data_IF_070998876721
#
_entry.id   IF_070998876721
#
_cell.length_a   1.000
_cell.length_b   1.000
_cell.length_c   1.000
_cell.angle_alpha   90.00
_cell.angle_beta   90.00
_cell.angle_gamma   90.00
#
_symmetry.space_group_name_H-M   'P 1'
#
loop_
_entity.id
_entity.type
_entity.pdbx_description
1 polymer ?
#
# COMPACT_ATOMS: atom_id res chain seq x y z
N UNK A 1 -13.41 29.80 7.32
CA UNK A 1 -12.49 29.06 7.45
C UNK A 1 -12.12 28.48 5.85
N UNK A 2 -10.48 28.12 5.82
CA UNK A 2 -10.09 28.19 4.43
C UNK A 2 -10.22 26.40 4.41
N UNK A 3 -10.90 25.75 3.43
CA UNK A 3 -11.64 24.85 2.74
C UNK A 3 -9.89 24.16 2.65
N UNK A 4 -9.57 23.14 3.86
CA UNK A 4 -8.14 22.12 3.45
C UNK A 4 -7.43 22.15 2.32
N UNK A 5 -6.50 22.36 1.42
CA UNK A 5 -5.83 21.96 0.70
C UNK A 5 -5.53 20.29 1.10
N UNK A 6 -5.37 19.94 -0.14
CA UNK A 6 -4.51 18.40 -0.11
C UNK A 6 -2.80 18.42 0.76
N UNK A 7 -2.45 19.65 0.45
CA UNK A 7 -1.00 19.46 0.93
C UNK A 7 -1.04 20.12 2.54
N UNK A 8 -2.34 20.54 3.19
CA UNK A 8 -2.56 21.01 4.69
C UNK A 8 -3.10 19.61 4.84
N UNK A 9 -4.08 18.96 4.61
CA UNK A 9 -4.30 17.41 5.07
C UNK A 9 -2.89 16.64 5.26
N UNK A 10 -2.42 16.49 3.98
CA UNK A 10 -0.90 15.62 3.84
C UNK A 10 -0.01 15.88 5.12
N UNK A 11 0.08 17.36 5.75
CA UNK A 11 0.61 17.89 6.14
C UNK A 11 0.78 17.57 7.75
N UNK A 12 -1.08 17.79 7.85
CA UNK A 12 -1.40 17.39 9.31
C UNK A 12 -1.93 15.70 9.58
N UNK A 13 -1.20 14.82 8.55
CA UNK A 13 -1.28 13.38 8.99
C UNK A 13 0.06 13.04 9.25
N UNK A 14 1.15 13.99 8.58
CA UNK A 14 2.37 13.67 8.87
C UNK A 14 2.89 13.77 10.22
N UNK A 15 2.14 15.18 10.95
CA UNK A 15 2.60 15.52 11.78
C UNK A 15 1.66 14.82 13.18
N UNK A 16 0.55 14.13 13.39
CA UNK A 16 0.34 13.22 14.12
C UNK A 16 0.80 12.01 13.57
N UNK A 17 1.09 11.12 12.32
CA UNK A 17 2.03 10.00 12.55
C UNK A 17 3.63 9.91 12.86
N UNK A 18 4.53 10.88 12.48
CA UNK A 18 5.13 11.43 13.26
C UNK A 18 5.41 11.18 14.74
N UNK A 19 4.48 11.32 15.53
CA UNK A 19 4.05 11.82 17.17
C UNK A 19 3.63 10.22 17.53
N UNK A 20 3.63 9.13 16.38
CA UNK A 20 2.81 8.08 17.31
C UNK A 20 1.75 8.04 16.95
N UNK A 21 0.78 8.76 16.27
CA UNK A 21 -0.81 8.81 15.74
C UNK A 21 -1.19 7.61 14.72
N UNK A 22 -2.23 7.40 14.76
CA UNK A 22 -2.47 6.42 13.74
C UNK A 22 -3.47 7.53 12.81
N UNK A 23 -3.23 7.58 11.53
CA UNK A 23 -4.35 8.59 10.36
C UNK A 23 -5.17 7.62 9.19
N UNK A 24 -6.48 7.46 9.04
CA UNK A 24 -7.25 6.83 8.56
C UNK A 24 -7.07 8.29 7.07
N UNK A 25 -6.84 7.55 6.32
CA UNK A 25 -6.12 8.00 4.75
C UNK A 25 -6.68 7.54 3.57
N UNK A 26 -7.27 8.74 2.51
CA UNK A 26 -7.91 8.03 1.18
C UNK A 26 -6.67 8.08 0.15
N UNK A 27 -6.69 7.09 -0.90
CA UNK A 27 -5.87 6.57 -1.73
C UNK A 27 -6.88 6.10 -2.99
N UNK A 28 -6.37 6.17 -3.96
CA UNK A 28 -7.46 6.26 -5.49
C UNK A 28 -7.98 3.98 -5.48
N UNK A 29 -6.86 3.75 -4.28
CA UNK A 29 -7.54 2.19 -4.57
C UNK A 29 -8.53 1.74 -3.04
N UNK A 30 -8.86 3.02 -2.52
CA UNK A 30 -9.29 2.91 -1.13
C UNK A 30 -9.20 3.54 -0.01
N UNK A 31 -9.16 3.65 1.14
CA UNK A 31 -9.71 4.05 2.24
C UNK A 31 -7.90 3.09 3.16
N UNK A 32 -7.20 3.80 3.92
CA UNK A 32 -6.10 3.10 4.60
C UNK A 32 -5.93 3.39 6.04
N UNK A 33 -5.74 2.58 7.02
CA UNK A 33 -4.91 3.20 8.27
C UNK A 33 -3.32 3.08 7.87
N UNK A 34 -2.93 4.29 8.32
CA UNK A 34 -1.35 4.59 8.32
C UNK A 34 -0.86 5.04 9.53
N UNK A 35 0.62 4.19 10.05
CA UNK A 35 1.22 4.69 11.13
C UNK A 35 3.09 4.97 10.69
N UNK A 36 3.82 5.23 11.75
CA UNK A 36 5.10 4.99 11.06
C UNK A 36 6.09 4.45 12.71
N UNK A 37 4.99 3.86 13.82
CA UNK A 37 5.81 2.94 14.72
C UNK A 37 5.22 1.63 15.09
N UNK A 38 5.66 1.27 16.16
CA UNK A 38 5.29 -0.21 16.83
C UNK A 38 3.73 -0.21 17.00
N UNK A 39 4.03 0.73 18.32
CA UNK A 39 2.71 1.00 18.90
C UNK A 39 1.34 1.27 18.13
N UNK A 40 1.01 2.12 16.81
CA UNK A 40 0.05 2.78 15.93
C UNK A 40 -0.20 1.32 15.42
N UNK A 41 0.61 0.74 14.80
CA UNK A 41 0.42 -0.44 14.32
C UNK A 41 -0.11 -1.97 14.57
N UNK A 42 0.63 -2.06 15.92
CA UNK A 42 -0.49 -3.65 17.06
C UNK A 42 -1.36 -2.83 16.95
N UNK A 43 -1.74 -1.53 17.27
CA UNK A 43 -3.47 -0.89 17.63
C UNK A 43 -4.38 -0.96 16.69
N UNK A 44 -3.65 -1.28 15.30
CA UNK A 44 -4.22 -1.31 13.28
C UNK A 44 -4.79 -2.67 13.71
N UNK A 45 -3.54 -3.12 13.59
CA UNK A 45 -3.40 -4.61 13.41
C UNK A 45 -4.58 -6.03 14.22
N UNK A 46 -4.62 -5.28 15.97
CA UNK A 46 -5.34 -6.07 16.71
C UNK A 46 -7.00 -5.59 16.62
N UNK A 47 -7.23 -4.53 16.37
CA UNK A 47 -8.43 -3.73 15.81
C UNK A 47 -9.01 -4.37 14.91
N UNK A 48 -8.18 -4.44 13.65
CA UNK A 48 -8.74 -5.34 12.36
C UNK A 48 -8.99 -6.75 12.44
N UNK A 49 -8.49 -7.08 13.46
CA UNK A 49 -8.18 -8.93 13.76
C UNK A 49 -7.25 -9.61 12.94
N UNK A 50 -6.18 -8.94 12.68
CA UNK A 50 -5.57 -9.66 11.11
C UNK A 50 -4.88 -10.84 11.78
N UNK A 51 -5.05 -11.76 10.54
CA UNK A 51 -4.02 -13.01 10.79
C UNK A 51 -2.34 -12.67 10.97
N UNK A 52 -1.21 -13.25 11.68
CA UNK A 52 0.32 -13.03 11.39
C UNK A 52 0.85 -13.31 10.10
N UNK A 53 0.06 -13.70 9.27
CA UNK A 53 1.50 -13.84 7.58
C UNK A 53 0.52 -12.86 7.20
N UNK A 54 -0.10 -11.69 7.95
CA UNK A 54 -0.17 -10.36 6.89
C UNK A 54 0.30 -9.08 7.09
N UNK A 55 0.98 -8.78 6.37
CA UNK A 55 2.08 -7.73 5.85
C UNK A 55 1.66 -6.27 5.59
N UNK A 56 2.55 -5.44 6.67
CA UNK A 56 2.00 -3.79 6.29
C UNK A 56 2.52 -3.74 4.46
N UNK A 57 2.14 -2.89 3.59
CA UNK A 57 2.85 -2.46 2.64
C UNK A 57 3.30 -0.61 3.28
N UNK A 58 4.29 -0.36 2.52
CA UNK A 58 4.57 1.25 2.59
C UNK A 58 3.83 1.83 1.53
N UNK A 59 3.62 3.27 1.81
CA UNK A 59 3.42 4.52 1.06
C UNK A 59 4.22 5.01 0.53
N UNK A 60 4.38 4.69 -0.80
CA UNK A 60 5.46 5.93 -1.34
C UNK A 60 5.40 6.52 -2.70
N UNK A 61 6.70 7.13 -2.79
CA UNK A 61 6.80 7.91 -4.06
C UNK A 61 7.68 7.24 -5.23
N UNK A 62 7.51 7.04 -6.57
CA UNK A 62 8.35 6.41 -7.70
C UNK A 62 10.41 7.34 -6.93
N UNK A 63 10.40 7.71 -6.69
CA UNK A 63 11.82 8.06 -5.86
C UNK A 63 12.25 7.26 -5.44
N UNK A 64 11.08 7.41 -4.22
CA UNK A 64 11.60 6.29 -2.62
C UNK A 64 11.75 4.96 -3.14
N UNK A 65 10.96 4.30 -4.41
CA UNK A 65 10.67 3.25 -4.81
C UNK A 65 12.03 2.76 -5.58
N UNK A 66 12.49 3.71 -6.25
CA UNK A 66 13.85 3.19 -6.90
C UNK A 66 15.19 3.55 -5.93
N UNK A 67 15.55 4.26 -4.98
CA UNK A 67 16.60 4.33 -3.91
C UNK A 67 15.99 3.28 -2.87
N UNK A 68 15.11 2.29 -2.56
CA UNK A 68 14.67 1.59 -1.51
C UNK A 68 14.43 0.00 -2.19
N UNK A 69 14.20 -0.20 -3.70
CA UNK A 69 14.19 -1.29 -3.80
C UNK A 69 15.59 -1.87 -4.66
N UNK A 70 15.66 -2.77 -4.97
CA UNK A 70 16.86 -3.93 -5.32
C UNK A 70 16.50 -4.28 -6.88
N UNK A 71 15.47 -3.95 -7.36
CA UNK A 71 14.78 -4.64 -8.83
C UNK A 71 16.07 -4.69 -9.88
N UNK A 72 15.79 -5.34 -10.73
CA UNK A 72 16.51 -5.01 -11.86
C UNK A 72 16.17 -5.02 -12.78
N UNK A 73 16.90 -4.48 -14.01
CA UNK A 73 17.05 -2.88 -15.25
C UNK A 73 15.14 -2.99 -15.60
N UNK A 74 14.85 -4.37 -16.04
CA UNK A 74 13.64 -4.61 -16.68
C UNK A 74 12.29 -4.71 -15.35
N UNK A 75 12.83 -4.96 -14.58
CA UNK A 75 11.93 -4.98 -13.80
C UNK A 75 11.56 -3.50 -13.25
N UNK A 76 12.77 -2.70 -13.13
CA UNK A 76 12.48 -1.09 -12.75
C UNK A 76 11.78 -0.44 -13.88
N UNK A 77 12.01 -0.88 -15.19
CA UNK A 77 11.47 -0.24 -16.19
C UNK A 77 9.92 -0.51 -16.39
N UNK A 78 9.52 -2.17 -16.24
CA UNK A 78 8.16 -2.34 -15.99
C UNK A 78 7.32 -1.10 -14.78
N UNK A 79 7.87 -1.05 -13.95
CA UNK A 79 7.36 -0.31 -12.56
C UNK A 79 7.09 1.13 -13.15
N UNK A 80 8.36 1.69 -14.09
CA UNK A 80 8.38 2.87 -14.44
C UNK A 80 7.48 3.28 -15.42
N UNK A 81 6.75 2.42 -16.60
CA UNK A 81 6.29 2.19 -17.29
C UNK A 81 4.26 2.40 -16.73
N UNK A 82 4.63 1.15 -15.76
CA UNK A 82 2.99 1.48 -15.26
C UNK A 82 2.86 2.93 -14.63
N UNK A 83 3.60 3.52 -14.02
CA UNK A 83 3.74 4.46 -12.84
C UNK A 83 3.26 5.81 -13.97
N UNK A 84 4.48 6.02 -14.67
CA UNK A 84 5.12 7.43 -15.26
C UNK A 84 4.04 7.45 -16.56
N UNK A 85 3.98 6.16 -17.43
CA UNK A 85 3.91 6.04 -18.94
C UNK A 85 1.95 5.99 -19.02
N UNK A 86 1.51 4.98 -17.93
CA UNK A 86 0.26 4.34 -17.65
C UNK A 86 -0.60 5.00 -16.93
N UNK A 87 0.20 6.08 -15.40
CA UNK A 87 -0.77 6.95 -14.47
C UNK A 87 -1.34 5.62 -13.76
N UNK A 88 -0.65 4.20 -13.52
CA UNK A 88 -1.93 3.01 -12.70
C UNK A 88 -1.70 3.29 -11.24
N UNK A 89 -1.86 3.10 -10.05
CA UNK A 89 -1.92 2.88 -8.94
C UNK A 89 -1.03 1.14 -9.05
N UNK A 90 0.31 0.55 -8.39
CA UNK A 90 0.72 -0.65 -8.33
C UNK A 90 1.16 -0.49 -6.87
N UNK A 91 1.26 -1.82 -6.25
CA UNK A 91 1.87 -2.45 -4.96
C UNK A 91 2.83 -2.89 -5.59
N UNK A 92 4.07 -3.01 -5.68
CA UNK A 92 5.15 -3.60 -5.63
C UNK A 92 5.72 -4.15 -4.83
N UNK A 93 6.00 -5.35 -4.58
CA UNK A 93 6.53 -6.52 -3.84
C UNK A 93 8.17 -6.76 -4.47
N UNK A 94 9.33 -5.94 -3.80
CA UNK A 94 10.76 -6.70 -4.45
C UNK A 94 11.53 -6.71 -3.41
N UNK A 95 13.24 -7.02 -3.46
CA UNK A 95 14.17 -6.76 -2.69
C UNK A 95 14.61 -5.11 -1.97
N UNK A 96 15.23 -5.31 -1.32
CA UNK A 96 15.26 -3.71 -0.69
C UNK A 96 16.67 -3.70 0.07
N UNK A 97 17.10 -2.67 -0.07
CA UNK A 97 18.48 -1.56 0.73
C UNK A 97 18.40 -1.73 2.04
N UNK A 98 17.99 -2.45 2.74
CA UNK A 98 18.35 -2.44 4.82
C UNK A 98 18.89 -1.04 4.96
N UNK A 99 19.72 -0.79 4.22
CA UNK A 99 20.40 0.60 4.87
C UNK A 99 19.68 1.41 4.46
N UNK A 100 18.35 1.74 3.66
CA UNK A 100 17.53 3.05 2.98
C UNK A 100 17.37 3.68 4.56
N UNK A 101 17.11 5.50 4.43
CA UNK A 101 17.04 5.80 5.48
C UNK A 101 15.33 5.29 6.83
N UNK A 102 14.67 5.46 5.30
CA UNK A 102 13.58 5.08 5.64
C UNK A 102 13.40 3.42 6.15
N UNK A 103 13.55 2.63 6.28
CA UNK A 103 14.43 1.35 6.58
C UNK A 103 14.82 1.45 7.80
N UNK A 104 15.97 2.02 8.02
CA UNK A 104 16.59 2.36 9.34
C UNK A 104 15.86 2.42 10.30
N UNK A 105 14.33 3.12 10.30
CA UNK A 105 14.15 3.93 11.14
C UNK A 105 12.80 3.05 11.42
N UNK A 106 12.60 1.57 10.83
CA UNK A 106 11.74 0.15 11.53
C UNK A 106 12.30 -0.05 12.54
N UNK A 107 12.02 -0.30 13.28
CA UNK A 107 12.21 -1.34 14.79
C UNK A 107 12.31 -3.09 14.47
N UNK A 108 12.98 -3.36 14.49
CA UNK A 108 13.26 -4.96 13.96
C UNK A 108 11.64 -5.64 14.56
N UNK A 109 11.12 -5.60 15.09
CA UNK A 109 9.70 -6.31 15.30
C UNK A 109 8.81 -5.41 14.17
N UNK A 110 8.62 -4.20 13.87
CA UNK A 110 8.16 -3.79 12.82
C UNK A 110 8.45 -4.02 11.35
N UNK A 111 10.15 -3.78 11.38
CA UNK A 111 10.14 -4.95 9.58
C UNK A 111 9.84 -6.04 9.70
N UNK A 112 10.08 -7.11 10.54
CA UNK A 112 9.35 -8.30 10.26
C UNK A 112 8.11 -8.11 9.76
N UNK A 113 7.39 -7.44 10.56
CA UNK A 113 5.85 -7.13 10.44
C UNK A 113 5.45 -6.46 8.85
N UNK A 114 6.62 -5.97 7.92
CA UNK A 114 6.71 -4.88 6.59
C UNK A 114 7.26 -6.27 5.84
N UNK A 115 7.92 -6.46 6.30
CA UNK A 115 8.63 -7.34 5.31
C UNK A 115 8.34 -9.16 5.34
N UNK A 116 8.69 -9.72 4.17
CA UNK A 116 8.92 -11.09 3.66
C UNK A 116 10.17 -11.71 3.62
N UNK A 117 10.77 -13.11 3.25
CA UNK A 117 11.52 -13.32 2.00
C UNK A 117 12.45 -12.48 1.35
N UNK A 118 13.14 -11.32 2.45
CA UNK A 118 14.19 -10.32 1.76
C UNK A 118 13.71 -9.09 0.88
N UNK A 119 11.84 -9.48 1.18
CA UNK A 119 11.40 -8.54 0.43
C UNK A 119 10.18 -7.39 1.16
N UNK A 120 10.14 -6.31 0.65
CA UNK A 120 9.14 -4.86 0.78
C UNK A 120 7.80 -5.24 -0.03
N UNK A 121 6.87 -4.70 0.34
CA UNK A 121 5.86 -4.05 -0.37
C UNK A 121 5.79 -2.57 -0.86
N UNK A 122 5.65 -1.87 -1.03
CA UNK A 122 5.88 -0.53 -1.44
C UNK A 122 4.26 0.02 -2.37
N UNK A 123 3.31 0.53 -1.89
CA UNK A 123 2.16 0.96 -2.46
C UNK A 123 2.63 2.53 -3.47
N UNK A 124 2.25 2.24 -4.95
CA UNK A 124 2.57 3.62 -5.80
C UNK A 124 1.72 4.34 -6.34
N UNK A 125 1.70 5.85 -6.77
CA UNK A 125 0.97 5.84 -7.92
C UNK A 125 -0.62 6.30 -7.38
N UNK A 126 -1.06 6.14 -5.93
CA UNK A 126 -2.09 5.95 -5.56
C UNK A 126 -3.04 7.11 -5.04
N UNK A 127 -2.96 8.25 -6.12
CA UNK A 127 -3.39 9.37 -6.29
C UNK A 127 -2.92 10.92 -5.63
N UNK A 128 -3.49 11.80 -6.23
CA UNK A 128 -2.36 13.28 -5.86
C UNK A 128 -2.31 13.81 -4.39
N UNK A 129 -3.68 13.11 -3.40
CA UNK A 129 -2.87 13.08 -1.99
C UNK A 129 -2.35 11.97 -1.73
N UNK A 130 -2.04 10.49 -2.02
CA UNK A 130 -0.64 9.83 -1.71
C UNK A 130 0.64 10.36 -2.43
N UNK A 131 0.24 10.92 -3.91
CA UNK A 131 1.85 11.48 -4.22
C UNK A 131 2.38 12.83 -3.53
N UNK A 132 1.32 13.42 -2.44
CA UNK A 132 1.62 14.89 -1.27
C UNK A 132 2.12 14.02 -0.15
N UNK A 133 1.40 13.17 0.17
CA UNK A 133 1.66 12.49 1.86
C UNK A 133 2.87 11.45 1.26
N UNK A 134 3.46 10.93 0.61
CA UNK A 134 4.96 10.08 0.19
C UNK A 134 5.96 11.01 -0.16
N UNK A 135 5.83 12.35 -0.71
CA UNK A 135 6.73 13.50 -0.83
C UNK A 135 7.13 13.59 0.64
N UNK A 136 6.14 13.98 1.46
CA UNK A 136 6.45 14.56 3.13
C UNK A 136 7.19 13.45 2.97
N UNK A 137 6.87 11.99 2.87
CA UNK A 137 7.64 10.79 4.33
C UNK A 137 9.16 10.85 3.31
N UNK A 138 9.03 11.11 2.49
CA UNK A 138 10.39 10.79 2.13
C UNK A 138 11.34 11.83 2.52
N UNK A 139 10.90 13.31 2.63
CA UNK A 139 11.83 14.31 3.00
C UNK A 139 11.64 14.46 4.40
N UNK A 140 10.69 14.15 5.08
CA UNK A 140 11.09 14.09 6.34
C UNK A 140 11.76 12.51 7.29
N UNK A 141 11.95 11.80 6.21
CA UNK A 141 11.88 10.29 6.58
C UNK A 141 11.72 10.09 7.53
N UNK A 142 10.40 9.58 7.23
CA UNK A 142 8.58 9.13 8.18
C UNK A 142 8.28 7.89 7.71
N UNK A 143 8.62 6.90 7.74
CA UNK A 143 7.84 5.58 7.31
C UNK A 143 6.55 5.69 7.04
N UNK A 144 5.48 5.46 6.29
CA UNK A 144 4.07 5.47 6.26
C UNK A 144 3.78 3.84 6.00
N UNK A 145 3.35 3.33 7.15
CA UNK A 145 3.22 1.69 7.30
C UNK A 145 1.98 1.85 6.98
N UNK A 146 1.34 1.01 6.55
CA UNK A 146 -0.18 0.78 6.56
C UNK A 146 -1.01 -0.88 6.01
N UNK A 147 -2.18 -0.84 6.00
CA UNK A 147 -2.83 -1.49 5.39
C UNK A 147 -4.53 -1.12 5.25
N UNK A 148 -5.38 -1.34 4.17
CA UNK A 148 -6.67 -0.65 4.16
C UNK A 148 -7.57 -1.05 5.27
N UNK A 149 -8.29 0.07 5.13
CA UNK A 149 -9.03 0.44 6.30
C UNK A 149 -10.56 -0.32 6.08
N UNK A 150 -10.44 -1.98 7.15
CA UNK A 150 -11.47 -2.40 6.99
C UNK A 150 -11.38 -3.56 7.65
N UNK A 151 -12.08 -4.53 8.36
CA UNK A 151 -12.10 -5.92 9.10
C UNK A 151 -11.19 -7.21 8.57
N UNK A 152 -10.01 -7.66 8.66
CA UNK A 152 -9.68 -8.53 7.40
C UNK A 152 -10.58 -9.30 6.92
N UNK A 153 -10.60 -9.69 5.37
CA UNK A 153 -11.27 -10.58 4.50
C UNK A 153 -12.20 -9.69 4.02
N UNK A 154 -12.77 -8.77 4.81
CA UNK A 154 -14.02 -8.18 4.44
C UNK A 154 -14.23 -6.64 3.35
N UNK A 155 -13.06 -6.81 2.57
CA UNK A 155 -13.00 -6.10 1.40
C UNK A 155 -12.49 -4.43 1.68
N UNK A 156 -12.05 -3.67 0.77
CA UNK A 156 -11.75 -2.56 0.86
C UNK A 156 -12.87 -1.67 0.98
N UNK A 157 -12.96 -0.69 1.76
CA UNK A 157 -13.84 0.33 1.58
C UNK A 157 -13.48 1.64 0.95
N UNK A 158 -14.42 2.72 0.22
CA UNK A 158 -13.45 3.39 -0.27
C UNK A 158 -14.49 5.17 -0.30
N UNK A 159 -15.11 4.49 0.50
CA UNK A 159 -15.61 5.77 1.46
C UNK A 159 -15.60 6.19 3.12
N UNK A 160 -15.47 6.79 3.50
CA UNK A 160 -15.53 7.15 5.42
C UNK A 160 -16.10 5.97 5.84
N UNK A 161 -17.97 6.30 5.52
CA UNK A 161 -19.02 5.39 6.26
C UNK A 161 -19.62 4.51 5.93
N UNK A 162 -18.59 3.56 4.68
CA UNK A 162 -18.41 2.69 4.76
C UNK A 162 -17.66 1.96 5.49
N UNK A 163 -16.69 2.13 6.55
CA UNK A 163 -15.66 2.25 7.86
C UNK A 163 -16.63 1.95 9.15
N UNK A 164 -16.58 0.58 9.30
CA UNK A 164 -17.06 0.24 10.87
C UNK A 164 -16.80 1.23 11.84
N UNK A 165 -17.79 1.91 12.69
CA UNK A 165 -17.19 3.01 13.33
C UNK A 165 -16.38 2.27 14.59
N UNK A 166 -15.80 1.21 15.02
CA UNK A 166 -15.21 0.95 15.79
C UNK A 166 -13.66 1.20 15.11
N UNK A 167 -13.72 0.72 13.69
CA UNK A 167 -12.46 1.04 13.54
C UNK A 167 -12.46 2.26 12.62
N UNK A 168 -12.99 3.41 12.73
CA UNK A 168 -13.25 4.51 12.23
C UNK A 168 -12.61 5.49 13.64
N UNK A 169 -12.49 5.11 15.29
CA UNK A 169 -12.43 5.76 16.25
C UNK A 169 -11.11 5.32 16.95
N UNK A 170 -10.23 4.37 16.08
CA UNK A 170 -8.56 4.10 16.21
C UNK A 170 -7.99 5.49 15.54
N UNK A 171 -8.57 6.21 14.85
CA UNK A 171 -7.30 6.80 13.91
C UNK A 171 -7.45 7.93 14.71
N UNK A 172 -6.32 9.24 14.75
CA UNK A 172 -6.19 10.22 15.65
C UNK A 172 -6.71 11.48 14.44
N UNK A 173 -6.26 11.20 13.11
CA UNK A 173 -6.77 11.75 12.17
C UNK A 173 -7.59 11.37 10.95
N UNK A 174 -8.73 11.68 10.58
CA UNK A 174 -9.15 10.78 9.94
C UNK A 174 -9.01 12.14 8.34
N UNK A 175 -8.86 12.19 7.09
CA UNK A 175 -8.80 12.60 5.98
C UNK A 175 -10.13 11.95 5.10
N UNK A 176 -11.07 12.63 4.57
CA UNK A 176 -12.45 12.56 4.30
C UNK A 176 -12.36 13.08 2.75
N UNK A 177 -11.77 12.68 1.97
CA UNK A 177 -11.67 13.15 0.35
C UNK A 177 -13.06 12.41 -0.46
N UNK A 178 -13.95 11.76 -0.17
CA UNK A 178 -15.48 11.04 -0.14
C UNK A 178 -15.40 9.74 -1.30
N UNK A 179 -15.89 9.43 -2.13
CA UNK A 179 -15.53 8.19 -2.87
C UNK A 179 -14.29 8.37 -3.32
N UNK A 180 -13.60 7.11 -3.67
CA UNK A 180 -12.08 6.59 -4.32
C UNK A 180 -12.83 6.50 -5.33
N UNK A 181 -11.62 6.51 -6.29
CA UNK A 181 -11.68 6.36 -7.72
C UNK A 181 -11.89 4.77 -7.98
N UNK A 182 -10.92 4.02 -7.45
CA UNK A 182 -10.99 2.13 -7.57
C UNK A 182 -11.94 1.74 -6.97
N UNK A 183 -13.30 2.58 -6.38
CA UNK A 183 -14.48 1.55 -6.32
C UNK A 183 -15.44 0.89 -7.05
N UNK A 184 -15.26 1.01 -8.42
CA UNK A 184 -15.71 0.30 -9.41
C UNK A 184 -14.66 -1.49 -9.34
N UNK A 185 -13.64 -1.24 -9.18
CA UNK A 185 -13.13 -2.76 -8.85
C UNK A 185 -13.31 -3.39 -7.52
N UNK A 186 -14.04 -2.84 -6.71
CA UNK A 186 -14.79 -3.64 -5.02
C UNK A 186 -13.63 -4.43 -4.72
N UNK A 187 -11.85 -4.39 -5.01
CA UNK A 187 -11.06 -4.91 -4.60
C UNK A 187 -10.23 -4.07 -4.30
N UNK A 188 -9.17 -4.05 -2.91
CA UNK A 188 -7.53 -3.28 -2.77
C UNK A 188 -6.50 -3.23 -3.71
N UNK A 189 -5.65 -2.19 -4.14
CA UNK A 189 -4.81 -1.99 -5.47
C UNK A 189 -4.21 -3.64 -5.70
N UNK A 190 -4.28 -3.76 -6.57
CA UNK A 190 -3.18 -4.78 -7.76
C UNK A 190 -1.63 -5.27 -7.02
N UNK A 191 -1.39 -6.37 -6.66
CA UNK A 191 0.00 -6.56 -5.82
C UNK A 191 0.64 -7.33 -6.32
N UNK A 192 1.93 -7.66 -7.16
CA UNK A 192 2.83 -8.00 -7.81
C UNK A 192 4.27 -8.16 -7.38
N UNK A 193 4.40 -9.03 -7.42
CA UNK A 193 6.27 -9.29 -6.99
C UNK A 193 7.20 -9.37 -8.27
N UNK A 194 7.63 -7.93 -8.04
CA UNK A 194 8.39 -7.64 -9.05
C UNK A 194 9.87 -8.37 -9.51
N UNK A 195 10.36 -9.31 -8.38
CA UNK A 195 11.69 -10.29 -8.17
C UNK A 195 10.97 -11.36 -9.28
N UNK A 196 9.89 -11.50 -9.40
CA UNK A 196 9.53 -12.74 -9.73
C UNK A 196 8.35 -12.98 -10.88
N UNK A 197 8.14 -11.66 -10.86
CA UNK A 197 6.29 -11.49 -11.15
C UNK A 197 5.35 -12.66 -11.06
N UNK A 198 5.50 -12.60 -9.99
CA UNK A 198 4.27 -13.24 -9.15
C UNK A 198 3.23 -12.33 -8.92
N UNK A 199 1.97 -12.95 -9.57
CA UNK A 199 0.93 -11.90 -8.94
C UNK A 199 0.12 -12.20 -7.20
N UNK A 200 0.37 -11.56 -6.30
CA UNK A 200 0.18 -11.83 -4.95
C UNK A 200 -1.74 -11.35 -5.01
N UNK A 201 -1.72 -10.26 -5.62
CA UNK A 201 -3.25 -9.96 -5.77
C UNK A 201 -3.32 -9.53 -6.77
N UNK A 202 -4.67 -10.24 -7.41
CA UNK A 202 -5.53 -9.60 -8.59
C UNK A 202 -6.18 -8.49 -7.74
N UNK A 203 -6.28 -6.69 -8.22
CA UNK A 203 -6.80 -6.21 -7.21
C UNK A 203 -7.49 -4.95 -8.19
N UNK A 204 -7.33 -3.97 -7.99
CA UNK A 204 -7.84 -2.54 -8.87
C UNK A 204 -6.81 -2.47 -9.85
N UNK A 205 -6.99 -1.99 -11.44
CA UNK A 205 -6.70 -1.50 -12.31
C UNK A 205 -5.52 -2.79 -12.78
N UNK A 206 -5.99 -4.50 -12.30
CA UNK A 206 -5.22 -5.65 -13.07
C UNK A 206 -5.48 -5.57 -14.31
N UNK A 207 -6.66 -5.52 -14.60
CA UNK A 207 -6.71 -5.88 -16.34
C UNK A 207 -5.81 -4.60 -17.02
N UNK A 208 -5.77 -3.65 -16.21
CA UNK A 208 -4.70 -2.90 -17.23
C UNK A 208 -3.25 -2.56 -17.03
N UNK A 209 -3.33 -2.97 -15.95
CA UNK A 209 -1.45 -3.44 -15.77
C UNK A 209 -1.11 -4.86 -16.75
N UNK A 210 -2.37 -5.54 -16.56
CA UNK A 210 -1.43 -6.86 -17.59
C UNK A 210 -1.71 -5.89 -19.04
N UNK A 211 -2.28 -5.92 -19.52
CA UNK A 211 -2.38 -4.99 -21.06
C UNK A 211 -1.25 -4.47 -21.37
N UNK A 212 -0.21 -3.54 -20.17
CA UNK A 212 0.70 -2.93 -20.20
C UNK A 212 1.94 -3.84 -20.36
N UNK A 213 1.64 -4.91 -19.30
CA UNK A 213 3.11 -6.15 -19.11
C UNK A 213 3.30 -6.90 -20.03
N UNK A 214 1.74 -7.19 -20.76
CA UNK A 214 1.89 -8.14 -21.92
C UNK A 214 2.50 -7.17 -22.92
N UNK A 215 1.80 -6.44 -23.43
CA UNK A 215 2.15 -5.20 -24.91
C UNK A 215 3.41 -4.47 -25.38
N UNK A 216 3.99 -3.83 -23.80
CA UNK A 216 5.02 -3.48 -23.67
C UNK A 216 6.54 -4.46 -23.25
N UNK A 217 6.15 -5.64 -22.46
CA UNK A 217 7.02 -6.62 -21.78
C UNK A 217 7.12 -8.24 -22.04
N UNK A 218 6.00 -8.70 -23.48
CA UNK A 218 5.64 -9.63 -23.10
C UNK A 218 5.53 -10.53 -21.97
N UNK A 219 5.10 -10.05 -20.58
CA UNK A 219 4.81 -10.86 -19.54
C UNK A 219 3.34 -11.03 -19.38
N UNK A 220 3.17 -12.50 -19.57
CA UNK A 220 1.39 -13.44 -19.08
C UNK A 220 1.35 -13.24 -18.00
N UNK A 221 0.25 -12.62 -17.43
CA UNK A 221 -0.23 -12.41 -16.27
C UNK A 221 -1.08 -13.62 -16.44
N UNK A 222 -1.55 -13.88 -14.77
CA UNK A 222 -2.37 -14.92 -14.39
C UNK A 222 -4.47 -14.28 -15.10
N UNK A 223 -5.52 -14.82 -15.68
CA UNK A 223 -6.80 -14.64 -16.01
C UNK A 223 -7.13 -14.37 -14.70
N UNK A 224 -7.85 -13.22 -14.33
CA UNK A 224 -8.60 -12.85 -13.30
C UNK A 224 -9.69 -13.63 -13.30
N UNK A 225 -9.93 -14.69 -12.31
CA UNK A 225 -11.27 -15.55 -12.38
C UNK A 225 -12.42 -14.98 -11.82
N UNK A 226 -12.38 -13.90 -11.72
CA UNK A 226 -13.24 -13.13 -11.20
C UNK A 226 -14.04 -12.93 -10.13
N UNK A 227 -14.61 -12.04 -9.44
CA UNK A 227 -15.51 -11.34 -7.99
C UNK A 227 -16.20 -12.69 -7.35
N UNK A 228 -16.51 -13.59 -8.35
CA UNK A 228 -17.39 -15.00 -7.67
C UNK A 228 -16.15 -16.02 -7.22
N UNK A 229 -15.87 -16.13 -7.65
CA UNK A 229 -14.29 -17.12 -7.62
C UNK A 229 -13.75 -16.92 -6.78
N UNK A 230 -13.15 -15.32 -6.77
CA UNK A 230 -11.87 -15.24 -6.22
C UNK A 230 -12.49 -13.28 -5.85
N UNK A 231 -13.53 -13.20 -4.58
CA UNK A 231 -13.46 -12.29 -4.23
C UNK A 231 -12.66 -11.05 -2.94
N UNK A 232 -11.53 -12.13 -2.65
CA UNK A 232 -10.30 -11.23 -1.73
C UNK A 232 -9.70 -10.76 -3.09
N UNK A 233 -9.29 -11.25 -4.53
CA UNK A 233 -8.35 -11.09 -5.45
C UNK A 233 -6.92 -11.59 -4.86
N UNK A 234 -6.55 -12.75 -3.43
CA UNK A 234 -5.30 -13.43 -3.58
C UNK A 234 -4.92 -14.01 -4.01
N UNK A 235 -4.13 -14.45 -4.48
CA UNK A 235 -3.75 -15.87 -5.57
C UNK A 235 -2.82 -16.60 -4.46
N UNK A 236 -2.21 -16.12 -3.52
CA UNK A 236 -1.00 -16.45 -2.76
C UNK A 236 -0.94 -15.82 -1.42
N UNK A 237 -1.75 -15.50 -0.54
CA UNK A 237 -2.33 -14.82 1.19
C UNK A 237 -1.10 -14.96 1.55
N UNK A 238 -0.42 -16.61 1.30
CA UNK A 238 1.37 -16.86 2.40
C UNK A 238 2.31 -16.60 1.19
N UNK A 239 2.46 -15.95 0.08
CA UNK A 239 3.54 -15.91 -0.43
C UNK A 239 4.82 -14.79 -0.03
N UNK A 240 4.04 -13.98 1.11
CA UNK A 240 4.75 -13.27 2.07
C UNK A 240 4.53 -13.98 3.59
N UNK A 241 5.07 -15.76 3.90
CA UNK A 241 5.07 -15.96 5.21
C UNK A 241 6.74 -15.76 4.90
N UNK A 242 7.22 -15.15 6.12
CA UNK A 242 8.56 -15.46 6.69
C UNK A 242 8.59 -16.97 7.09
N UNK A 243 10.25 -17.78 7.11
CA UNK A 243 9.73 -18.64 7.53
C UNK A 243 9.33 -18.66 8.90
N UNK A 244 8.91 -19.87 9.29
CA UNK A 244 8.07 -20.12 10.98
C UNK A 244 9.69 -19.84 12.05
N UNK A 245 9.90 -18.96 12.76
CA UNK A 245 10.61 -19.12 13.95
C UNK A 245 10.76 -20.52 14.11
#
# INVERSE_FOLDING_TARGET
MTTPTLQSDARRVMDIVRRGGIALVPNDTGYAFCGSSLAPLRTIFDNKRRGDHKRNAMAADLETQRELHTLSPRAQEMVEALVLDHDLPIAVVGSFREDHPLMRKLEPDLLRASSAAGTVALLLNAGTFHAELTRLSREEVVPLLGSSANYSGTGTRFRVEDIPEELRRIADITIDHGLRRGHLYRRAGTIINFNTLQVIRIGAYYELISDVLKRYFDVDLPPDPGMEALPSGHLNEFALKGPAA
#
